data_IF_124966744562
#
_entry.id   IF_124966744562
#
_cell.length_a   1.000
_cell.length_b   1.000
_cell.length_c   1.000
_cell.angle_alpha   90.00
_cell.angle_beta   90.00
_cell.angle_gamma   90.00
#
_symmetry.space_group_name_H-M   'P 1'
#
loop_
_entity.id
_entity.type
_entity.pdbx_description
1 polymer ?
#
# COMPACT_ATOMS: atom_id res chain seq x y z
N UNK A 1 14.72 15.82 11.82
CA UNK A 1 13.16 15.32 12.28
C UNK A 1 12.61 14.49 11.55
N UNK A 2 12.26 14.76 10.53
CA UNK A 2 11.55 13.99 9.85
C UNK A 2 11.88 12.28 9.99
N UNK A 3 13.16 11.89 9.35
CA UNK A 3 13.19 10.60 9.85
C UNK A 3 13.28 10.16 11.42
N UNK A 4 13.07 10.52 12.06
CA UNK A 4 12.87 10.58 13.09
C UNK A 4 11.06 10.44 13.71
N UNK A 5 10.55 10.91 13.20
CA UNK A 5 8.90 11.27 12.90
C UNK A 5 8.55 9.20 12.31
N UNK A 6 9.43 9.47 11.12
CA UNK A 6 9.26 7.70 10.83
C UNK A 6 9.56 6.77 11.29
N UNK A 7 10.70 6.34 12.66
CA UNK A 7 10.97 5.59 13.17
C UNK A 7 9.79 5.84 14.77
N UNK A 8 9.85 7.18 14.84
CA UNK A 8 8.48 7.14 16.40
C UNK A 8 6.93 6.56 15.76
N UNK A 9 6.82 7.22 13.96
CA UNK A 9 5.69 6.29 13.93
C UNK A 9 5.21 4.89 13.79
N UNK A 10 6.53 4.54 12.86
CA UNK A 10 6.51 2.46 13.25
C UNK A 10 6.92 2.09 14.80
N UNK A 11 7.50 2.96 15.98
CA UNK A 11 7.14 2.61 17.22
C UNK A 11 5.55 2.78 17.97
N UNK A 12 4.72 3.52 17.04
CA UNK A 12 3.83 3.58 17.39
C UNK A 12 3.06 5.27 18.66
N UNK A 13 4.37 5.60 18.17
CA UNK A 13 4.58 6.87 19.50
C UNK A 13 3.64 8.03 18.21
N UNK A 14 2.69 8.17 17.87
CA UNK A 14 1.77 9.00 16.88
C UNK A 14 1.77 9.97 17.60
N UNK A 15 1.59 11.20 18.69
CA UNK A 15 1.72 12.39 18.99
C UNK A 15 3.00 13.05 18.71
N UNK A 16 4.58 12.03 18.96
CA UNK A 16 5.77 12.42 18.69
C UNK A 16 5.74 13.04 17.66
N UNK A 17 5.36 11.37 16.81
CA UNK A 17 6.04 11.63 14.85
C UNK A 17 5.18 12.45 14.74
N UNK A 18 3.72 13.51 14.92
CA UNK A 18 3.30 14.67 14.44
C UNK A 18 4.14 16.16 14.51
N UNK A 19 4.35 15.31 15.92
CA UNK A 19 5.38 17.12 16.35
C UNK A 19 6.59 17.27 15.33
N UNK A 20 7.22 15.79 15.30
CA UNK A 20 8.36 15.84 14.60
C UNK A 20 7.79 16.00 12.84
N UNK A 21 7.22 15.53 12.38
CA UNK A 21 6.49 16.21 10.82
C UNK A 21 6.69 17.19 10.84
N UNK A 22 5.25 17.90 11.44
CA UNK A 22 5.03 19.74 11.72
C UNK A 22 6.59 20.64 12.01
N UNK A 23 8.07 20.06 13.06
CA UNK A 23 8.56 20.90 12.56
C UNK A 23 9.76 20.68 12.07
N UNK A 24 9.57 19.45 10.81
CA UNK A 24 10.43 19.22 9.92
C UNK A 24 9.60 20.05 8.89
N UNK A 25 8.78 19.89 8.60
CA UNK A 25 8.02 20.38 7.47
C UNK A 25 8.06 21.99 7.08
N UNK A 26 7.71 22.95 9.20
CA UNK A 26 7.93 23.90 9.07
C UNK A 26 9.66 24.25 8.85
N UNK A 27 10.48 23.53 8.78
CA UNK A 27 11.69 24.06 8.47
C UNK A 27 12.26 24.21 6.78
N UNK A 28 11.89 22.86 6.05
CA UNK A 28 11.81 23.00 5.05
C UNK A 28 10.60 21.94 4.27
N UNK A 29 9.54 22.65 3.81
CA UNK A 29 8.13 21.72 3.71
C UNK A 29 8.06 21.14 2.25
N UNK A 30 9.65 21.64 1.23
CA UNK A 30 9.64 21.06 0.13
C UNK A 30 10.06 19.93 0.50
N UNK A 31 11.10 19.63 1.01
CA UNK A 31 11.59 18.31 1.29
C UNK A 31 11.58 17.39 2.06
N UNK A 32 10.45 18.18 3.67
CA UNK A 32 9.77 17.15 4.17
C UNK A 32 8.29 17.81 4.70
N UNK A 33 7.64 17.21 3.83
CA UNK A 33 6.05 17.48 3.25
C UNK A 33 5.74 16.41 4.78
N UNK A 34 4.41 17.19 5.81
CA UNK A 34 3.67 16.61 6.46
C UNK A 34 2.74 15.28 5.39
N UNK A 35 2.98 14.28 6.28
CA UNK A 35 2.17 12.55 5.44
C UNK A 35 0.09 13.45 5.39
N UNK A 36 0.15 13.18 4.35
CA UNK A 36 -1.45 13.66 4.07
C UNK A 36 -2.36 12.29 4.70
N UNK A 37 -3.07 12.66 5.48
CA UNK A 37 -4.02 11.54 6.09
C UNK A 37 -5.26 11.59 5.69
N UNK A 38 -5.85 10.36 5.52
CA UNK A 38 -6.83 9.92 5.08
C UNK A 38 -7.56 8.70 6.01
N UNK A 39 -9.07 9.29 6.13
CA UNK A 39 -9.86 8.24 6.86
C UNK A 39 -9.52 6.86 6.12
N UNK A 40 -9.66 6.16 7.06
CA UNK A 40 -9.83 4.74 6.77
C UNK A 40 -10.80 4.41 5.63
N UNK A 41 -12.38 4.27 6.03
CA UNK A 41 -13.68 4.75 4.94
C UNK A 41 -13.26 5.44 3.35
N UNK A 42 -12.50 6.30 3.27
CA UNK A 42 -12.21 7.01 1.99
C UNK A 42 -10.91 6.48 1.43
N UNK A 43 -9.99 5.80 2.26
CA UNK A 43 -8.79 4.86 1.80
C UNK A 43 -9.92 4.07 0.76
N UNK A 44 -10.27 3.14 1.77
CA UNK A 44 -11.35 1.55 1.23
C UNK A 44 -11.98 1.58 0.04
N UNK A 45 -12.44 2.81 -0.17
CA UNK A 45 -13.41 3.86 -1.02
C UNK A 45 -12.56 3.81 -2.81
N UNK A 46 -11.56 4.50 -2.35
CA UNK A 46 -10.10 4.59 -3.18
C UNK A 46 -9.87 2.98 -4.05
N UNK A 47 -9.55 2.14 -2.97
CA UNK A 47 -9.14 1.37 -3.10
C UNK A 47 -10.03 0.36 -4.25
N UNK A 48 -11.44 0.26 -3.62
CA UNK A 48 -12.75 -0.22 -4.47
C UNK A 48 -12.63 0.45 -5.64
N UNK A 49 -12.75 1.82 -5.88
CA UNK A 49 -13.01 2.40 -6.95
C UNK A 49 -12.05 1.68 -7.72
N UNK A 50 -10.62 1.67 -7.61
CA UNK A 50 -9.58 1.07 -8.56
C UNK A 50 -10.16 -0.09 -9.52
N UNK A 51 -10.69 -1.33 -8.33
CA UNK A 51 -11.19 -2.39 -9.01
C UNK A 51 -12.45 -2.38 -9.73
N UNK A 52 -13.57 -0.98 -9.58
CA UNK A 52 -14.83 -1.08 -10.20
C UNK A 52 -14.15 -0.40 -11.84
N UNK A 53 -13.83 0.43 -11.68
CA UNK A 53 -12.56 0.83 -12.65
C UNK A 53 -11.91 -0.42 -13.94
N UNK A 54 -11.78 -1.05 -13.34
CA UNK A 54 -11.03 -2.58 -14.82
C UNK A 54 -12.33 -2.79 -15.92
N UNK A 55 -12.20 -3.28 -16.66
CA UNK A 55 -12.76 -3.94 -17.54
C UNK A 55 -13.47 -5.07 -16.60
N UNK A 56 -14.90 -5.57 -17.30
CA UNK A 56 -15.31 -6.48 -16.46
C UNK A 56 -15.08 -7.47 -16.36
N UNK A 57 -14.13 -8.00 -17.54
CA UNK A 57 -13.80 -9.41 -17.27
C UNK A 57 -12.20 -9.82 -16.15
N UNK A 58 -11.59 -8.77 -16.35
CA UNK A 58 -10.70 -9.08 -15.21
C UNK A 58 -11.67 -8.42 -13.75
N UNK A 59 -12.61 -7.67 -13.45
CA UNK A 59 -13.19 -7.33 -12.18
C UNK A 59 -13.93 -8.86 -12.05
N UNK A 60 -14.27 -9.60 -12.29
CA UNK A 60 -15.05 -11.05 -12.32
C UNK A 60 -13.55 -11.58 -12.20
N UNK A 61 -12.75 -11.59 -12.60
CA UNK A 61 -11.37 -12.69 -12.46
C UNK A 61 -10.69 -12.28 -10.90
N UNK A 62 -10.64 -11.00 -10.46
CA UNK A 62 -10.57 -10.53 -9.77
C UNK A 62 -11.11 -10.64 -8.39
N UNK A 63 -12.54 -11.05 -8.52
CA UNK A 63 -13.76 -10.73 -7.24
C UNK A 63 -13.07 -11.44 -6.32
N UNK A 64 -12.31 -12.45 -6.12
CA UNK A 64 -12.07 -13.46 -5.04
C UNK A 64 -11.11 -12.91 -4.42
N UNK A 65 -10.29 -12.09 -5.04
CA UNK A 65 -8.82 -11.76 -4.67
C UNK A 65 -9.21 -10.53 -3.30
N UNK A 66 -9.24 -10.77 -2.08
CA UNK A 66 -9.12 -9.62 -1.29
C UNK A 66 -7.88 -8.53 -0.88
N UNK A 67 -8.49 -7.20 -0.98
CA UNK A 67 -7.94 -6.13 -0.83
C UNK A 67 -7.99 -5.73 0.81
N UNK A 68 -6.25 -6.27 1.53
CA UNK A 68 -6.53 -5.95 2.75
C UNK A 68 -5.35 -4.98 2.93
N UNK A 69 -6.10 -3.51 3.84
CA UNK A 69 -5.57 -2.50 4.06
C UNK A 69 -4.82 -2.63 5.64
N UNK A 70 -3.43 -2.64 5.86
CA UNK A 70 -2.24 -2.40 6.94
C UNK A 70 -2.09 -1.30 6.59
N UNK A 71 -1.79 -0.81 7.93
CA UNK A 71 -0.49 0.39 8.55
C UNK A 71 0.62 0.62 7.67
N UNK A 72 1.56 -0.58 7.99
CA UNK A 72 2.70 -0.87 7.41
C UNK A 72 2.97 -2.50 7.19
N UNK A 73 3.82 -3.04 6.11
CA UNK A 73 4.11 -4.14 6.17
C UNK A 73 4.95 -4.99 7.63
N UNK A 74 4.35 -6.04 7.82
CA UNK A 74 4.84 -6.85 8.89
C UNK A 74 6.63 -6.83 8.74
N UNK A 75 7.45 -7.68 9.61
CA UNK A 75 8.82 -7.71 9.75
C UNK A 75 9.14 -8.70 8.76
N UNK A 76 8.43 -9.60 9.34
CA UNK A 76 8.12 -11.10 8.63
C UNK A 76 8.15 -11.28 7.17
N UNK A 77 6.67 -10.47 6.60
CA UNK A 77 6.69 -10.24 5.14
C UNK A 77 7.46 -9.54 4.24
N UNK A 78 8.27 -8.61 5.19
CA UNK A 78 9.55 -7.54 4.64
C UNK A 78 10.75 -8.71 4.34
N UNK A 79 11.24 -9.52 5.46
CA UNK A 79 12.46 -10.49 5.14
C UNK A 79 12.02 -11.55 4.70
N UNK A 80 10.72 -12.07 4.34
CA UNK A 80 10.70 -13.09 3.57
C UNK A 80 10.17 -13.14 2.11
N UNK A 81 9.56 -11.95 1.43
CA UNK A 81 9.51 -11.48 0.58
C UNK A 81 10.37 -10.68 -0.50
N UNK A 82 11.38 -10.34 0.64
CA UNK A 82 12.95 -9.80 -0.11
C UNK A 82 12.07 -7.77 -0.30
N UNK A 83 11.04 -7.50 0.43
CA UNK A 83 10.55 -6.43 -0.19
C UNK A 83 11.04 -5.07 0.81
N UNK A 84 11.06 -3.83 0.19
CA UNK A 84 11.29 -2.47 1.26
C UNK A 84 10.10 -2.35 2.29
N UNK A 85 10.69 -1.96 3.41
CA UNK A 85 9.88 -1.96 4.61
C UNK A 85 8.48 -0.72 3.82
N UNK A 86 9.17 0.26 2.94
CA UNK A 86 8.48 1.56 1.86
C UNK A 86 7.41 1.56 1.23
N UNK A 87 7.28 -0.47 1.11
CA UNK A 87 6.91 -0.79 -0.36
C UNK A 87 5.29 0.06 0.27
N UNK A 88 4.14 0.31 -0.85
CA UNK A 88 3.48 1.12 -1.13
C UNK A 88 1.74 0.04 -1.03
N UNK A 89 2.23 -0.80 -1.91
CA UNK A 89 1.41 -2.43 -1.91
C UNK A 89 2.15 -3.75 -2.11
N UNK A 90 1.82 -4.77 -1.87
CA UNK A 90 1.92 -5.98 -2.51
C UNK A 90 0.71 -7.50 -2.52
N UNK A 91 1.32 -7.99 -3.64
CA UNK A 91 0.33 -8.85 -4.16
C UNK A 91 0.76 -10.13 -3.78
N UNK A 92 0.04 -10.75 -2.40
CA UNK A 92 0.64 -11.89 -2.09
C UNK A 92 -0.33 -13.54 -2.49
N UNK A 93 0.73 -14.22 -3.61
CA UNK A 93 0.20 -15.52 -3.53
C UNK A 93 1.17 -16.75 -2.57
N UNK A 94 0.53 -17.46 -2.17
CA UNK A 94 0.57 -18.24 -1.29
C UNK A 94 0.96 -19.79 -2.05
N UNK A 95 2.14 -19.98 -2.36
CA UNK A 95 2.00 -21.81 -3.12
C UNK A 95 1.25 -22.75 -2.10
N UNK A 96 0.69 -23.64 -3.01
CA UNK A 96 -0.59 -24.63 -2.10
C UNK A 96 -0.34 -25.65 -1.52
N UNK A 97 1.53 -25.91 -1.53
CA UNK A 97 1.86 -27.37 -0.68
C UNK A 97 2.71 -26.47 0.41
N UNK A 98 2.50 -25.27 1.40
CA UNK A 98 3.40 -25.10 2.45
C UNK A 98 2.19 -24.58 3.57
N UNK A 99 0.80 -24.59 2.87
CA UNK A 99 -0.45 -24.30 3.94
C UNK A 99 -0.67 -25.13 5.13
N UNK A 100 0.05 -26.21 5.26
CA UNK A 100 -0.30 -27.00 6.27
C UNK A 100 0.68 -27.06 7.33
N UNK A 101 1.01 -26.22 7.40
CA UNK A 101 2.35 -25.79 8.76
C UNK A 101 1.41 -24.72 9.85
N UNK A 102 1.03 -23.78 9.83
CA UNK A 102 0.63 -22.87 11.11
C UNK A 102 -1.00 -22.12 11.35
N UNK A 103 -1.72 -22.93 10.24
CA UNK A 103 -3.00 -22.68 10.71
C UNK A 103 -4.28 -21.37 10.57
N UNK A 104 -3.21 -20.29 10.58
CA UNK A 104 -4.44 -19.31 11.01
C UNK A 104 -4.13 -18.31 9.67
N UNK A 105 -3.99 -18.35 8.50
CA UNK A 105 -4.07 -17.63 7.25
C UNK A 105 -4.85 -18.33 6.37
N UNK A 106 -6.26 -18.06 5.84
CA UNK A 106 -6.60 -18.86 4.72
C UNK A 106 -5.22 -18.71 3.30
N UNK A 107 -5.11 -19.57 2.28
CA UNK A 107 -4.76 -20.08 1.58
C UNK A 107 -5.43 -19.14 0.20
N UNK A 108 -5.86 -17.98 0.40
CA UNK A 108 -5.77 -17.22 -0.59
C UNK A 108 -5.39 -16.00 -0.78
N UNK A 109 -4.76 -15.93 -2.39
CA UNK A 109 -4.41 -14.74 -2.95
C UNK A 109 -4.65 -13.38 -2.72
N UNK A 110 -4.06 -12.57 -2.05
CA UNK A 110 -4.69 -11.13 -1.43
C UNK A 110 -3.66 -10.06 -2.58
N UNK A 111 -4.64 -8.83 -1.74
CA UNK A 111 -3.31 -7.34 -2.24
C UNK A 111 -3.56 -6.61 -1.08
N UNK A 112 -1.83 -6.77 -0.37
CA UNK A 112 -1.90 -5.98 0.59
C UNK A 112 -1.48 -4.50 0.42
N UNK A 113 -1.98 -3.10 0.68
CA UNK A 113 -2.02 -1.62 0.71
C UNK A 113 -1.46 -1.24 1.83
N UNK A 114 -0.31 -0.66 1.89
CA UNK A 114 0.02 -0.03 3.59
C UNK A 114 -0.29 1.06 3.71
N UNK A 115 -1.03 1.59 4.30
CA UNK A 115 -1.92 3.02 4.18
C UNK A 115 -1.17 4.01 4.81
N UNK A 116 -0.03 3.85 5.79
CA UNK A 116 1.06 4.76 6.41
C UNK A 116 1.86 5.10 5.12
N UNK A 117 2.70 4.79 4.42
CA UNK A 117 3.21 4.45 3.69
C UNK A 117 2.90 5.20 2.46
N UNK A 118 1.78 4.74 2.01
CA UNK A 118 1.04 5.70 0.63
C UNK A 118 0.89 7.51 1.19
N UNK A 119 0.28 7.41 2.98
CA UNK A 119 0.05 8.73 3.14
C UNK A 119 1.59 9.52 2.99
N UNK A 120 2.45 8.46 3.22
CA UNK A 120 3.90 9.57 2.94
C UNK A 120 4.32 9.77 1.56
N UNK A 121 3.54 9.40 0.58
CA UNK A 121 4.27 9.29 -0.47
C UNK A 121 4.03 10.42 -1.63
N UNK A 122 2.97 11.01 -1.21
CA UNK A 122 1.95 11.82 -1.25
C UNK A 122 2.27 13.52 -0.84
N UNK A 123 1.19 14.70 -1.32
CA UNK A 123 1.67 15.35 -0.65
C UNK A 123 -0.28 16.02 -0.67
N UNK A 124 -0.99 15.94 -1.39
CA UNK A 124 -2.28 15.82 -1.56
C UNK A 124 -3.30 14.89 -1.50
N UNK A 125 -4.40 15.20 -0.91
CA UNK A 125 -5.46 14.07 -0.97
C UNK A 125 -5.65 13.41 -1.80
N UNK A 126 -6.25 14.19 -3.36
CA UNK A 126 -6.27 13.84 -4.53
C UNK A 126 -5.52 13.26 -5.15
N UNK A 127 -4.14 13.63 -4.95
CA UNK A 127 -2.94 12.61 -5.00
C UNK A 127 -2.53 10.96 -4.50
N UNK A 128 -3.20 11.71 -3.48
CA UNK A 128 -3.08 9.85 -2.35
C UNK A 128 -4.10 9.13 -3.19
N UNK A 129 -5.34 9.77 -3.36
CA UNK A 129 -6.81 8.50 -4.07
C UNK A 129 -6.20 8.01 -5.19
N UNK A 130 -5.41 8.89 -6.18
CA UNK A 130 -4.98 8.35 -7.36
C UNK A 130 -3.50 7.42 -7.34
N UNK A 131 -2.58 7.66 -5.76
CA UNK A 131 -1.77 6.93 -5.99
C UNK A 131 -2.30 5.67 -4.92
N UNK A 132 -3.78 5.36 -4.71
CA UNK A 132 -3.90 4.24 -4.05
C UNK A 132 -4.28 2.98 -5.28
N UNK A 133 -5.18 4.15 -6.49
CA UNK A 133 -5.61 3.35 -7.58
C UNK A 133 -4.77 3.00 -8.31
N UNK A 134 -3.67 3.50 -8.56
CA UNK A 134 -2.30 3.16 -9.20
C UNK A 134 -1.89 2.06 -8.53
N UNK A 135 -1.59 2.01 -7.26
CA UNK A 135 -0.88 1.00 -6.33
C UNK A 135 -1.84 -0.39 -6.79
N UNK A 136 -3.03 -0.42 -6.03
CA UNK A 136 -4.24 -1.38 -6.85
C UNK A 136 -3.71 -2.02 -7.72
N UNK A 137 -4.19 -1.29 -8.79
CA UNK A 137 -3.97 -1.67 -10.35
C UNK A 137 -2.60 -2.21 -10.86
N UNK A 138 -1.78 -1.76 -10.24
CA UNK A 138 -0.33 -2.10 -10.26
C UNK A 138 0.27 -3.65 -9.54
N UNK A 139 -0.62 -4.30 -8.71
CA UNK A 139 -0.52 -5.19 -7.84
C UNK A 139 -1.07 -6.44 -8.20
N UNK A 140 -2.34 -6.16 -9.12
CA UNK A 140 -3.36 -6.60 -9.53
C UNK A 140 -2.86 -7.01 -11.24
N UNK A 141 -2.26 -6.45 -11.74
CA UNK A 141 -1.57 -6.63 -12.96
C UNK A 141 -0.49 -7.64 -12.58
N UNK A 142 -0.15 -7.43 -11.58
CA UNK A 142 1.13 -8.89 -11.13
C UNK A 142 0.30 -9.72 -10.84
N UNK A 143 -0.62 -9.71 -10.40
CA UNK A 143 -1.02 -11.30 -10.14
C UNK A 143 -1.61 -11.71 -11.64
N UNK A 144 -2.23 -10.90 -12.53
CA UNK A 144 -2.35 -11.44 -14.08
C UNK A 144 -1.29 -11.94 -14.88
N UNK A 145 -0.06 -11.55 -14.21
CA UNK A 145 1.29 -11.74 -15.00
C UNK A 145 2.03 -11.13 -15.53
N UNK A 146 1.51 -9.51 -15.98
CA UNK A 146 2.12 -8.78 -16.39
C UNK A 146 3.55 -8.38 -15.77
N UNK A 147 4.25 -8.26 -16.45
CA UNK A 147 5.67 -7.26 -15.84
C UNK A 147 5.45 -5.99 -16.34
N UNK A 148 6.66 -4.92 -15.68
CA UNK A 148 6.34 -3.74 -15.00
C UNK A 148 6.50 -2.72 -17.04
N UNK A 149 7.07 -3.40 -17.83
CA UNK A 149 7.17 -3.04 -18.82
C UNK A 149 5.11 -2.92 -19.68
N UNK A 150 4.82 -4.20 -19.34
CA UNK A 150 3.36 -4.25 -19.61
C UNK A 150 2.43 -3.08 -18.58
N UNK A 151 2.73 -3.14 -17.56
CA UNK A 151 2.30 -1.89 -16.56
C UNK A 151 2.28 -0.66 -17.19
N UNK A 152 3.86 -0.16 -17.56
CA UNK A 152 3.76 1.37 -18.18
C UNK A 152 3.30 1.50 -19.18
N UNK A 153 3.20 0.37 -20.39
CA UNK A 153 2.41 0.13 -21.47
C UNK A 153 1.13 0.68 -21.09
N UNK A 154 0.43 0.33 -19.99
CA UNK A 154 -1.35 0.40 -20.04
C UNK A 154 -1.20 1.52 -18.94
N UNK A 155 -0.10 2.60 -18.93
CA UNK A 155 -0.58 3.85 -17.73
C UNK A 155 -0.52 3.01 -16.11
N UNK A 156 -0.57 2.21 -16.17
CA UNK A 156 -0.54 1.83 -14.57
C UNK A 156 0.98 1.12 -13.71
N UNK A 157 2.18 2.25 -14.64
CA UNK A 157 3.16 2.16 -13.91
C UNK A 157 3.76 3.55 -12.97
#
# INVERSE_FOLDING_TARGET
>A
LYHLALVLERLGREDEAEDCFTRADALDPKHYPRPVRLAAGLFEAAAREAIDDLPRSIRDYVAHVPVLIEDFPSADLVQNENVSPQILGLFMGVPRTEASITGDAPDIDRVLLFKRNLEKACREEDELIEQIQITVKHEIGHYLGLDEADLERLGLA
#
